data_IF_894354464548
#
_entry.id   IF_894354464548
#
_cell.length_a   1.000
_cell.length_b   1.000
_cell.length_c   1.000
_cell.angle_alpha   90.00
_cell.angle_beta   90.00
_cell.angle_gamma   90.00
#
_symmetry.space_group_name_H-M   'P 1'
#
loop_
_entity.id
_entity.type
_entity.pdbx_description
1 polymer ?
#
# COMPACT_ATOMS: atom_id res chain seq x y z
N UNK A 1 11.71 -1.96 4.90
CA UNK A 1 10.92 -2.09 3.79
C UNK A 1 9.51 -2.52 4.11
N UNK A 2 8.67 -1.11 3.89
CA UNK A 2 7.34 -1.49 4.14
C UNK A 2 6.84 -1.90 3.26
N UNK A 3 7.41 -3.32 2.41
CA UNK A 3 7.30 -3.96 1.46
C UNK A 3 6.35 -5.24 2.50
N UNK A 4 6.66 -5.76 3.15
CA UNK A 4 6.01 -6.72 4.03
C UNK A 4 4.69 -6.93 4.54
N UNK A 5 4.24 -5.49 4.36
CA UNK A 5 2.52 -5.28 5.03
C UNK A 5 1.69 -5.32 3.70
N UNK A 6 2.08 -4.60 2.72
CA UNK A 6 1.29 -4.54 1.19
C UNK A 6 1.73 -5.73 0.46
N UNK A 7 2.91 -6.86 0.93
CA UNK A 7 2.72 -8.05 0.34
C UNK A 7 1.73 -8.85 1.04
N UNK A 8 1.73 -8.84 2.39
CA UNK A 8 1.25 -9.83 3.53
C UNK A 8 -0.33 -9.40 3.00
N UNK A 9 -0.90 -8.02 2.60
CA UNK A 9 -1.85 -8.40 2.08
C UNK A 9 -2.83 -8.96 0.38
N UNK A 10 -1.59 -8.64 0.21
CA UNK A 10 -1.72 -9.74 -1.19
C UNK A 10 -1.63 -11.01 -1.26
N UNK A 11 -1.09 -11.90 -0.37
CA UNK A 11 -1.10 -12.72 -0.44
C UNK A 11 -2.25 -13.72 0.72
N UNK A 12 -3.02 -12.59 1.66
CA UNK A 12 -3.79 -13.02 2.10
C UNK A 12 -5.41 -13.14 1.06
N UNK A 13 -5.35 -11.88 0.54
CA UNK A 13 -6.57 -11.93 -0.44
C UNK A 13 -6.35 -12.68 -1.46
N UNK A 14 -5.25 -12.82 -2.23
CA UNK A 14 -5.08 -14.27 -3.05
C UNK A 14 -5.45 -15.46 -2.37
N UNK A 15 -5.32 -16.03 -1.37
CA UNK A 15 -5.70 -17.33 -0.57
C UNK A 15 -7.45 -17.22 -0.35
N UNK A 16 -7.73 -15.96 -0.21
CA UNK A 16 -9.19 -16.10 0.72
C UNK A 16 -10.18 -15.92 -0.87
N UNK A 17 -9.66 -15.21 -2.28
CA UNK A 17 -10.29 -15.42 -3.46
C UNK A 17 -10.39 -17.30 -3.66
N UNK A 18 -9.19 -18.15 -3.59
CA UNK A 18 -9.06 -19.37 -3.45
C UNK A 18 -9.72 -20.08 -2.97
N UNK A 19 -9.96 -19.42 -1.94
CA UNK A 19 -11.07 -20.15 -0.80
C UNK A 19 -12.70 -19.89 -1.05
N UNK A 20 -12.55 -18.95 -1.86
CA UNK A 20 -13.85 -18.56 -2.03
C UNK A 20 -14.77 -18.36 -0.85
N UNK A 21 -13.97 -17.20 0.19
CA UNK A 21 -14.80 -16.36 1.27
C UNK A 21 -15.17 -15.18 0.68
N UNK A 22 -16.60 -14.98 1.99
CA UNK A 22 -18.00 -14.21 1.25
C UNK A 22 -17.44 -12.97 1.80
N UNK A 23 -16.79 -12.76 2.56
CA UNK A 23 -16.09 -11.43 3.02
C UNK A 23 -15.05 -10.49 2.44
N UNK A 24 -14.98 -9.63 2.65
CA UNK A 24 -13.55 -8.38 1.67
C UNK A 24 -13.12 -8.59 2.54
N UNK A 25 -11.20 -8.36 2.96
CA UNK A 25 -10.30 -8.13 3.50
C UNK A 25 -9.36 -6.83 2.73
N UNK A 26 -9.70 -5.99 3.88
CA UNK A 26 -8.89 -4.57 3.51
C UNK A 26 -7.98 -4.42 4.74
N UNK A 27 -7.39 -3.14 4.12
CA UNK A 27 -6.50 -2.44 4.80
C UNK A 27 -6.85 -1.48 5.68
N UNK A 28 -6.27 -0.78 7.35
CA UNK A 28 -6.05 0.13 8.20
C UNK A 28 -4.58 0.45 8.26
N UNK A 29 -4.14 0.71 7.01
CA UNK A 29 -2.26 1.17 7.69
C UNK A 29 -2.16 2.66 7.67
N UNK A 30 -1.63 3.01 8.83
CA UNK A 30 -1.39 4.27 9.26
C UNK A 30 0.51 4.46 8.83
N UNK A 31 0.90 3.93 9.76
CA UNK A 31 2.66 4.28 9.16
C UNK A 31 3.23 3.94 7.98
N UNK A 32 2.77 2.78 7.45
CA UNK A 32 2.63 1.72 6.44
C UNK A 32 2.56 2.97 5.33
N UNK A 33 1.80 3.86 5.22
CA UNK A 33 0.75 4.60 4.07
C UNK A 33 1.78 5.80 4.16
N UNK A 34 2.30 6.30 5.51
CA UNK A 34 2.46 7.75 5.55
C UNK A 34 4.24 8.15 5.53
N UNK A 35 4.96 6.79 5.58
CA UNK A 35 5.90 6.70 5.70
C UNK A 35 6.86 7.53 4.73
N UNK A 36 6.74 6.95 3.20
CA UNK A 36 7.16 7.56 2.06
C UNK A 36 7.24 8.87 1.52
N UNK A 37 5.29 8.99 1.95
CA UNK A 37 5.44 10.83 1.72
C UNK A 37 5.56 11.67 2.71
N UNK A 38 5.80 11.17 4.12
CA UNK A 38 6.55 11.99 4.83
C UNK A 38 8.01 12.18 4.94
N UNK A 39 8.67 10.98 4.50
CA UNK A 39 10.32 11.39 4.00
C UNK A 39 10.07 12.31 2.68
N UNK A 40 9.65 12.04 1.72
CA UNK A 40 9.52 12.64 0.25
C UNK A 40 9.28 14.24 0.88
N UNK A 41 8.62 14.56 1.71
CA UNK A 41 7.60 16.04 1.85
C UNK A 41 9.29 16.89 2.69
N UNK A 42 9.82 16.03 3.80
CA UNK A 42 10.51 16.57 5.21
C UNK A 42 10.68 17.59 5.07
N UNK A 43 9.34 18.18 5.49
CA UNK A 43 8.93 19.23 6.35
C UNK A 43 9.00 20.53 5.20
N UNK A 44 9.03 20.64 4.41
CA UNK A 44 9.59 21.28 2.91
C UNK A 44 8.08 22.07 2.03
N UNK A 45 7.46 22.91 1.91
CA UNK A 45 6.31 23.24 1.12
C UNK A 45 6.58 23.08 -0.45
N UNK A 46 8.10 23.33 -0.99
CA UNK A 46 7.98 22.95 -2.18
C UNK A 46 8.27 21.59 -2.88
N UNK A 47 8.09 20.03 -1.66
CA UNK A 47 8.26 18.99 -1.79
C UNK A 47 7.00 18.39 -1.80
N UNK A 48 5.99 19.50 -1.49
CA UNK A 48 4.26 18.71 -1.65
C UNK A 48 3.71 17.67 -2.40
N UNK A 49 4.47 18.35 -3.99
CA UNK A 49 3.93 17.35 -4.70
C UNK A 49 4.40 16.24 -4.54
N UNK A 50 5.63 16.17 -4.57
CA UNK A 50 6.81 14.78 -4.34
C UNK A 50 6.00 13.79 -3.10
N UNK A 51 5.48 14.42 -2.20
CA UNK A 51 4.88 13.95 -1.18
C UNK A 51 3.45 13.50 -1.46
N UNK A 52 2.68 14.26 -2.19
CA UNK A 52 1.20 13.37 -2.93
C UNK A 52 1.33 12.46 -3.60
N UNK A 53 2.52 12.36 -4.36
CA UNK A 53 2.83 11.47 -5.47
C UNK A 53 3.17 10.39 -4.66
N UNK A 54 4.10 10.24 -4.21
CA UNK A 54 4.59 8.91 -3.36
C UNK A 54 3.62 8.37 -2.21
N UNK A 55 2.30 9.36 -1.89
CA UNK A 55 1.07 8.80 -0.81
C UNK A 55 0.56 8.06 -1.83
N UNK A 56 0.07 8.35 -3.34
CA UNK A 56 -0.75 8.23 -4.36
C UNK A 56 -0.30 6.76 -4.67
N UNK A 57 1.44 6.69 -4.96
CA UNK A 57 1.70 5.52 -5.81
C UNK A 57 1.32 4.42 -4.05
N UNK A 58 1.94 4.66 -3.06
CA UNK A 58 1.49 3.61 -1.74
C UNK A 58 0.35 3.44 -1.73
N UNK A 59 -0.93 4.18 -1.73
CA UNK A 59 -2.03 3.57 -1.83
C UNK A 59 -2.44 3.09 -3.35
N UNK A 60 -2.12 3.35 -4.40
CA UNK A 60 -2.36 2.52 -5.41
C UNK A 60 -1.31 1.45 -5.20
N UNK A 61 -0.41 1.03 -4.93
CA UNK A 61 -0.01 -0.41 -4.54
C UNK A 61 -0.92 -1.17 -3.46
N UNK A 62 -1.41 -0.64 -2.55
CA UNK A 62 -2.16 -1.19 -1.53
C UNK A 62 -3.36 -1.49 -1.94
N UNK A 63 -3.60 -0.84 -2.74
CA UNK A 63 -5.39 -0.86 -3.18
C UNK A 63 -5.24 -2.36 -4.48
N UNK A 64 -4.02 -2.33 -4.95
CA UNK A 64 -3.71 -3.65 -6.11
C UNK A 64 -4.18 -4.94 -4.96
N UNK A 65 -2.77 -4.53 -4.01
CA UNK A 65 -2.79 -6.02 -2.99
C UNK A 65 -4.27 -6.19 -2.14
N UNK A 66 -4.80 -5.51 -2.14
CA UNK A 66 -6.61 -5.75 -1.74
C UNK A 66 -6.86 -6.62 -2.32
N UNK A 67 -6.84 -6.68 -4.07
CA UNK A 67 -7.33 -7.17 -4.86
C UNK A 67 -6.91 -8.78 -4.91
N UNK A 68 -5.31 -8.38 -4.61
CA UNK A 68 -4.45 -10.10 -5.17
C UNK A 68 -3.77 -9.72 -5.72
N UNK A 69 -3.88 -8.64 -6.64
CA UNK A 69 -2.55 -8.47 -7.57
C UNK A 69 -1.62 -7.49 -7.45
N UNK A 70 -1.24 -7.24 -6.46
CA UNK A 70 0.18 -6.31 -6.51
C UNK A 70 1.29 -7.00 -6.65
N UNK A 71 2.06 -6.40 -7.84
CA UNK A 71 3.77 -7.03 -7.76
C UNK A 71 4.44 -6.03 -7.43
N UNK A 72 5.02 -6.50 -6.18
CA UNK A 72 6.52 -6.21 -6.09
C UNK A 72 7.27 -5.53 -7.31
N UNK A 73 7.55 -4.50 -6.94
CA UNK A 73 8.88 -3.99 -7.97
C UNK A 73 10.31 -4.18 -7.17
N UNK A 74 11.06 -5.16 -7.93
CA UNK A 74 12.07 -6.02 -7.80
C UNK A 74 13.36 -4.80 -7.28
#
# INVERSE_FOLDING_TARGET
PDNSVTSNLNTINQKTIALGTPWEFTFSFGRSLQGAPLTAWAGKAENTEAAALAFYTRASLTSAARQGKYVPEG
#
